data_IF_707402437202
#
_entry.id   IF_707402437202
#
_cell.length_a   1.000
_cell.length_b   1.000
_cell.length_c   1.000
_cell.angle_alpha   90.00
_cell.angle_beta   90.00
_cell.angle_gamma   90.00
#
_symmetry.space_group_name_H-M   'P 1'
#
loop_
_entity.id
_entity.type
_entity.pdbx_description
1 polymer ?
#
# COMPACT_ATOMS: atom_id res chain seq x y z
N UNK A 1 -3.58 -0.56 -23.47
CA UNK A 1 -2.66 0.52 -23.16
C UNK A 1 -1.56 -0.30 -22.26
N UNK A 2 -0.78 -0.10 -22.47
CA UNK A 2 0.76 -0.55 -21.29
C UNK A 2 0.71 0.17 -20.56
N UNK A 3 0.49 0.39 -19.38
CA UNK A 3 0.62 1.09 -17.81
C UNK A 3 2.21 1.56 -17.27
N UNK A 4 2.70 2.60 -17.46
CA UNK A 4 4.27 3.16 -17.21
C UNK A 4 4.52 3.29 -15.94
N UNK A 5 5.99 3.57 -15.39
CA UNK A 5 5.97 3.78 -13.94
C UNK A 5 5.05 4.88 -13.32
N UNK A 6 5.42 5.84 -14.79
CA UNK A 6 4.70 7.22 -14.33
C UNK A 6 2.98 7.29 -14.56
N UNK A 7 2.51 6.21 -15.10
CA UNK A 7 1.00 5.77 -14.79
C UNK A 7 0.56 5.30 -13.41
N UNK A 8 1.68 4.59 -13.16
CA UNK A 8 1.36 3.45 -11.75
C UNK A 8 1.21 4.55 -10.41
N UNK A 9 2.77 5.75 -10.90
CA UNK A 9 2.83 6.75 -9.79
C UNK A 9 1.44 7.69 -9.74
N UNK A 10 0.56 7.96 -10.71
CA UNK A 10 -0.57 8.91 -11.18
C UNK A 10 -1.85 8.18 -10.40
N UNK A 11 -1.58 6.71 -10.87
CA UNK A 11 -2.56 5.85 -10.29
C UNK A 11 -2.52 5.91 -8.78
N UNK A 12 -1.24 5.48 -7.92
CA UNK A 12 -1.06 5.35 -6.65
C UNK A 12 -2.07 6.91 -5.85
N UNK A 13 -1.35 7.93 -6.44
CA UNK A 13 -1.79 9.28 -5.65
C UNK A 13 -3.40 9.64 -5.88
N UNK A 14 -4.37 8.54 -7.48
CA UNK A 14 -5.64 8.80 -7.26
C UNK A 14 -6.34 8.12 -6.16
N UNK A 15 -5.31 6.66 -6.14
CA UNK A 15 -6.01 5.53 -5.03
C UNK A 15 -5.73 6.35 -3.36
N UNK A 16 -4.83 7.14 -3.04
CA UNK A 16 -4.43 7.83 -1.91
C UNK A 16 -5.37 8.47 -1.82
N UNK A 17 -6.23 9.72 -2.77
CA UNK A 17 -7.20 10.51 -2.53
C UNK A 17 -8.93 9.66 -2.10
N UNK A 18 -8.30 8.37 -2.83
CA UNK A 18 -9.41 8.00 -2.72
C UNK A 18 -10.99 7.28 -1.30
N UNK A 19 -9.77 7.36 -0.32
CA UNK A 19 -10.71 7.76 1.16
C UNK A 19 -10.49 8.48 1.79
N UNK A 20 -10.08 9.79 1.31
CA UNK A 20 -10.41 11.12 1.83
C UNK A 20 -11.56 12.24 2.03
N UNK A 21 -12.04 12.42 2.84
CA UNK A 21 -13.61 12.72 3.01
C UNK A 21 -13.92 13.92 2.16
N UNK A 22 -12.88 15.00 2.59
CA UNK A 22 -12.35 16.44 2.31
C UNK A 22 -12.50 16.50 0.87
N UNK A 23 -12.08 15.68 -0.21
CA UNK A 23 -11.74 15.55 -1.18
C UNK A 23 -12.89 14.77 -1.63
N UNK A 24 -13.56 13.88 -0.93
CA UNK A 24 -15.01 13.05 -1.85
C UNK A 24 -14.14 12.13 -3.10
N UNK A 25 -13.06 11.43 -2.01
CA UNK A 25 -12.58 10.34 -3.24
C UNK A 25 -11.58 11.07 -4.38
N UNK A 26 -11.42 12.14 -4.78
CA UNK A 26 -10.96 13.31 -5.72
C UNK A 26 -9.49 13.36 -5.61
N UNK A 27 -8.65 13.12 -6.12
CA UNK A 27 -7.31 14.16 -6.49
C UNK A 27 -7.36 15.39 -7.05
N UNK A 28 -7.41 16.58 -6.11
CA UNK A 28 -7.63 17.77 -6.59
C UNK A 28 -6.97 18.16 -7.80
N UNK A 29 -7.17 19.02 -8.70
CA UNK A 29 -6.79 18.98 -10.31
C UNK A 29 -5.21 20.10 -9.45
N UNK A 30 -5.39 21.12 -8.52
CA UNK A 30 -3.64 21.47 -8.03
C UNK A 30 -2.86 20.37 -7.78
N UNK A 31 -3.35 19.55 -7.12
CA UNK A 31 -2.30 18.42 -7.00
C UNK A 31 -2.07 18.02 -8.43
N UNK A 32 -2.72 17.52 -9.36
CA UNK A 32 -2.26 16.70 -10.36
C UNK A 32 -1.59 17.31 -11.43
N UNK A 33 -1.92 18.93 -11.19
CA UNK A 33 -0.34 19.71 -12.08
C UNK A 33 0.63 18.93 -11.93
N UNK A 34 1.49 18.02 -10.88
CA UNK A 34 2.57 17.93 -10.57
C UNK A 34 3.16 16.84 -11.33
N UNK A 35 1.87 15.94 -12.38
CA UNK A 35 2.15 14.91 -13.34
C UNK A 35 2.26 15.91 -14.92
N UNK A 36 2.36 14.94 -15.73
CA UNK A 36 2.53 15.02 -17.11
C UNK A 36 1.47 15.06 -17.49
N UNK A 37 0.50 15.80 -18.22
CA UNK A 37 -0.51 16.09 -18.35
C UNK A 37 -1.11 15.15 -19.95
N UNK A 38 -0.03 15.22 -20.60
CA UNK A 38 -0.24 13.31 -21.49
C UNK A 38 -0.54 12.22 -21.01
N UNK A 39 0.09 12.22 -19.83
CA UNK A 39 -0.11 10.53 -18.71
C UNK A 39 -0.99 11.16 -18.04
N UNK A 40 -1.94 11.84 -17.33
CA UNK A 40 -3.12 12.60 -17.26
C UNK A 40 -4.09 11.85 -18.17
N UNK A 41 -3.96 12.34 -19.64
CA UNK A 41 -4.53 12.45 -20.54
C UNK A 41 -5.41 11.07 -21.00
N UNK A 42 -3.83 10.17 -20.77
CA UNK A 42 -3.44 8.63 -21.77
C UNK A 42 -4.92 7.81 -20.49
N UNK A 43 -4.08 8.23 -19.35
CA UNK A 43 -5.17 7.45 -18.04
C UNK A 43 -6.62 7.79 -18.13
N UNK A 44 -7.10 9.06 -18.49
CA UNK A 44 -8.47 9.02 -18.58
C UNK A 44 -9.22 8.92 -20.14
N UNK A 45 -8.21 8.86 -20.94
CA UNK A 45 -9.11 7.85 -22.19
C UNK A 45 -8.87 6.56 -22.16
N UNK A 46 -7.63 6.17 -21.48
CA UNK A 46 -8.06 4.43 -20.85
C UNK A 46 -9.14 4.21 -19.86
N UNK A 47 -10.12 5.07 -19.56
CA UNK A 47 -10.90 4.85 -18.57
C UNK A 47 -9.73 4.71 -17.32
N UNK A 48 -9.11 4.70 -16.47
CA UNK A 48 -8.44 4.30 -15.58
C UNK A 48 -8.92 5.53 -14.34
N UNK A 49 -8.33 6.77 -14.98
CA UNK A 49 -8.59 8.07 -14.27
C UNK A 49 -10.38 8.47 -14.71
N UNK A 50 -11.17 9.33 -13.97
CA UNK A 50 -12.56 9.63 -14.25
C UNK A 50 -12.00 11.32 -13.81
N UNK A 51 -12.48 11.97 -14.67
CA UNK A 51 -12.31 13.51 -14.22
C UNK A 51 -13.48 14.01 -13.56
N UNK A 52 -13.84 14.68 -12.75
CA UNK A 52 -15.18 15.39 -11.90
C UNK A 52 -14.48 16.58 -11.67
N UNK A 53 -15.44 17.16 -11.88
CA UNK A 53 -16.33 18.52 -11.26
C UNK A 53 -17.87 18.22 -9.99
N UNK A 54 -17.22 18.53 -8.73
CA UNK A 54 -18.33 18.67 -7.79
C UNK A 54 -18.28 20.13 -7.40
N UNK A 55 -20.05 20.85 -7.20
CA UNK A 55 -19.90 21.66 -6.53
C UNK A 55 -20.93 21.62 -5.50
N UNK A 56 -20.26 22.42 -4.29
CA UNK A 56 -21.29 22.10 -2.60
C UNK A 56 -21.74 23.25 -3.03
N UNK A 57 -23.05 23.34 -2.28
CA UNK A 57 -24.08 24.72 -1.50
C UNK A 57 -23.47 25.40 -0.62
N UNK A 58 -21.90 25.70 -0.21
CA UNK A 58 -21.15 26.08 1.14
C UNK A 58 -20.29 26.53 0.22
N UNK A 59 -20.49 26.87 -1.29
CA UNK A 59 -19.73 27.69 -1.89
C UNK A 59 -18.54 27.22 -2.71
N UNK A 60 -17.68 25.74 -2.16
CA UNK A 60 -16.79 25.02 -1.86
C UNK A 60 -16.96 24.12 -3.88
N UNK A 61 -16.01 24.16 -4.29
CA UNK A 61 -15.81 23.07 -5.67
C UNK A 61 -14.50 22.40 -5.75
N UNK A 62 -14.81 21.14 -5.90
CA UNK A 62 -13.73 20.13 -6.22
C UNK A 62 -13.50 19.68 -7.59
N UNK A 63 -12.33 20.03 -8.36
CA UNK A 63 -12.31 19.54 -9.45
C UNK A 63 -11.02 18.47 -9.36
N UNK A 64 -11.11 17.97 -10.61
CA UNK A 64 -10.21 16.73 -10.00
C UNK A 64 -9.83 15.43 -11.19
N UNK A 65 -9.62 14.28 -10.72
CA UNK A 65 -9.42 12.91 -11.20
C UNK A 65 -9.85 12.18 -9.92
N UNK A 66 -10.58 10.60 -10.06
CA UNK A 66 -10.86 9.97 -9.15
C UNK A 66 -10.23 8.83 -10.19
N UNK A 67 -9.87 7.85 -9.24
CA UNK A 67 -9.39 6.50 -9.57
C UNK A 67 -10.77 5.73 -9.80
N UNK A 68 -10.90 5.10 -11.10
CA UNK A 68 -11.64 4.00 -11.73
C UNK A 68 -11.60 2.68 -10.82
N UNK A 69 -12.70 1.64 -10.96
CA UNK A 69 -12.22 0.39 -11.04
C UNK A 69 -11.54 -0.10 -11.77
N UNK A 70 -11.82 0.05 -13.09
CA UNK A 70 -10.37 -0.06 -13.95
C UNK A 70 -9.50 0.22 -13.60
N UNK A 71 -8.99 1.57 -13.19
CA UNK A 71 -7.87 2.02 -12.87
C UNK A 71 -7.12 1.28 -11.83
N UNK A 72 -8.33 1.12 -10.60
CA UNK A 72 -8.01 0.03 -9.32
C UNK A 72 -7.43 -1.39 -9.71
N UNK A 73 -8.26 -1.95 -10.72
CA UNK A 73 -7.80 -3.03 -11.68
C UNK A 73 -6.59 -3.39 -11.79
N UNK A 74 -6.26 -2.24 -12.50
CA UNK A 74 -4.79 -2.10 -13.45
C UNK A 74 -3.64 -1.84 -12.13
N UNK A 75 -3.53 -1.27 -11.11
CA UNK A 75 -3.14 -1.09 -9.75
C UNK A 75 -2.75 -2.48 -8.86
N UNK A 76 -4.15 -3.03 -9.11
CA UNK A 76 -3.81 -3.83 -8.44
C UNK A 76 -3.66 -5.12 -9.07
N UNK A 77 -3.53 -5.53 -10.57
CA UNK A 77 -2.34 -6.56 -11.59
C UNK A 77 -0.61 -5.84 -11.19
N UNK A 78 -0.08 -4.83 -11.22
CA UNK A 78 1.01 -4.38 -10.77
C UNK A 78 1.51 -4.45 -9.35
N UNK A 79 0.62 -4.63 -8.86
CA UNK A 79 0.25 -4.80 -7.02
C UNK A 79 0.91 -6.55 -6.85
N UNK A 80 -0.09 -6.97 -7.62
CA UNK A 80 0.03 -8.70 -8.01
C UNK A 80 1.24 -9.26 -8.48
N UNK A 81 1.80 -8.45 -9.35
CA UNK A 81 2.92 -8.91 -10.46
C UNK A 81 4.16 -8.81 -9.39
N UNK A 82 4.06 -8.01 -8.39
CA UNK A 82 5.03 -8.07 -7.28
C UNK A 82 4.49 -9.07 -6.11
N UNK A 83 4.76 -10.53 -6.64
CA UNK A 83 4.57 -11.21 -6.03
C UNK A 83 5.23 -11.77 -4.66
N UNK A 84 5.19 -11.94 -3.27
CA UNK A 84 6.13 -11.32 -2.34
C UNK A 84 6.82 -12.76 -2.52
N UNK A 85 7.94 -12.69 -2.60
CA UNK A 85 9.24 -13.34 -2.15
C UNK A 85 8.84 -14.16 -1.50
N UNK A 86 9.65 -15.39 -0.83
CA UNK A 86 9.85 -16.17 0.32
C UNK A 86 10.53 -15.06 1.42
N UNK A 87 11.54 -14.23 1.14
CA UNK A 87 12.28 -13.24 1.59
C UNK A 87 11.48 -12.42 2.65
N UNK A 88 10.23 -11.87 1.77
CA UNK A 88 9.72 -10.70 1.75
C UNK A 88 8.38 -11.48 3.18
N UNK A 89 7.92 -12.97 2.92
CA UNK A 89 6.65 -13.47 3.69
C UNK A 89 7.86 -14.07 5.13
N UNK A 90 9.51 -13.83 5.13
CA UNK A 90 9.91 -14.23 6.09
C UNK A 90 9.86 -13.22 7.11
N UNK A 91 10.43 -11.88 6.35
CA UNK A 91 10.26 -10.67 7.24
C UNK A 91 8.96 -10.13 8.09
N UNK A 92 8.11 -10.44 7.03
CA UNK A 92 6.44 -10.28 7.65
C UNK A 92 6.20 -11.06 8.73
N UNK A 93 6.80 -12.33 8.45
CA UNK A 93 6.50 -13.48 10.09
C UNK A 93 7.11 -13.19 11.10
N UNK A 94 8.80 -12.69 10.81
CA UNK A 94 9.41 -12.06 11.67
C UNK A 94 9.11 -10.85 12.70
N UNK A 95 8.86 -9.70 11.91
CA UNK A 95 8.32 -8.33 12.57
C UNK A 95 6.88 -8.17 12.68
N UNK A 96 5.82 -9.55 12.67
CA UNK A 96 4.83 -10.49 13.06
C UNK A 96 5.23 -10.82 14.90
N UNK A 97 6.21 -11.92 14.92
CA UNK A 97 6.80 -12.66 15.55
C UNK A 97 6.88 -11.56 17.24
N UNK A 98 7.94 -10.81 16.29
CA UNK A 98 8.51 -9.52 17.12
C UNK A 98 7.95 -8.57 17.70
N UNK A 99 6.69 -8.23 17.22
CA UNK A 99 5.51 -7.62 17.50
C UNK A 99 4.66 -7.97 18.74
N UNK A 100 4.82 -9.07 18.93
CA UNK A 100 3.91 -10.28 20.00
C UNK A 100 4.94 -10.33 20.97
N UNK A 101 5.90 -9.79 21.02
CA UNK A 101 7.02 -9.86 22.35
C UNK A 101 6.65 -8.41 23.46
N UNK A 102 6.19 -8.58 24.85
CA UNK A 102 6.03 -7.78 25.56
C UNK A 102 6.63 -6.51 25.57
N UNK A 103 8.33 -6.87 25.40
CA UNK A 103 9.42 -6.25 25.50
C UNK A 103 9.49 -5.02 24.36
N UNK A 104 8.90 -5.57 23.42
CA UNK A 104 8.95 -5.11 21.80
C UNK A 104 7.58 -4.19 21.82
N UNK A 105 6.47 -4.22 23.26
CA UNK A 105 5.71 -3.50 22.97
C UNK A 105 4.36 -3.29 21.87
N UNK A 106 4.45 -4.22 21.46
CA UNK A 106 3.43 -4.47 19.78
C UNK A 106 3.98 -4.18 18.49
N UNK A 107 5.81 -4.10 18.72
CA UNK A 107 5.96 -3.22 17.24
C UNK A 107 7.24 -4.19 17.53
N UNK A 108 8.28 -4.28 15.69
CA UNK A 108 9.35 -4.63 15.82
C UNK A 108 10.35 -3.46 15.92
N UNK A 109 10.95 -2.80 16.80
CA UNK A 109 12.45 -2.23 16.86
C UNK A 109 12.73 -2.39 15.60
N UNK A 110 13.07 -0.66 15.24
CA UNK A 110 14.02 -0.31 13.99
C UNK A 110 15.13 -0.95 14.18
N UNK A 111 16.22 -1.42 15.33
CA UNK A 111 17.63 -1.92 15.41
C UNK A 111 17.38 -3.42 14.88
N UNK A 112 16.29 -4.38 15.05
CA UNK A 112 16.28 -5.84 15.10
C UNK A 112 15.77 -5.44 13.54
N UNK A 113 14.97 -4.73 12.67
CA UNK A 113 15.06 -4.50 11.61
C UNK A 113 16.24 -3.98 10.37
N UNK A 114 17.30 -4.00 11.04
CA UNK A 114 18.51 -3.91 10.49
C UNK A 114 19.47 -4.79 10.27
N UNK A 115 18.52 -5.94 10.36
CA UNK A 115 19.20 -7.30 10.01
C UNK A 115 18.54 -7.59 8.62
N UNK A 116 17.65 -7.22 8.19
CA UNK A 116 17.17 -6.84 7.09
C UNK A 116 17.84 -6.98 6.17
N UNK A 117 17.84 -7.23 4.63
CA UNK A 117 17.99 -6.35 3.03
C UNK A 117 16.77 -4.98 2.99
N UNK A 118 17.44 -3.59 3.25
CA UNK A 118 16.91 -2.55 3.12
C UNK A 118 16.14 -2.25 2.31
N UNK A 119 16.30 -2.75 0.77
CA UNK A 119 15.68 -2.68 -0.19
C UNK A 119 14.42 -3.97 -0.33
N UNK A 120 14.30 -4.78 0.57
CA UNK A 120 12.78 -5.91 0.40
C UNK A 120 11.99 -5.14 1.95
N UNK A 121 12.55 -4.51 2.91
CA UNK A 121 11.79 -3.65 4.44
C UNK A 121 11.34 -2.54 3.00
N UNK A 122 11.87 -1.85 2.91
CA UNK A 122 11.54 -0.73 1.97
C UNK A 122 10.46 -0.95 0.97
N UNK A 123 10.38 -2.05 0.25
CA UNK A 123 9.22 -2.36 -1.15
C UNK A 123 8.40 -2.83 0.03
N UNK A 124 8.11 -3.74 1.33
CA UNK A 124 6.91 -4.12 1.98
C UNK A 124 6.45 -2.83 2.53
N UNK A 125 7.22 -2.01 2.94
CA UNK A 125 6.92 -0.69 3.60
C UNK A 125 6.18 0.21 2.11
N UNK A 126 6.78 0.24 0.95
CA UNK A 126 6.22 1.34 -0.13
C UNK A 126 4.59 0.32 -0.52
N UNK A 127 4.80 -0.72 -0.65
CA UNK A 127 3.18 -1.60 -0.79
C UNK A 127 2.23 -2.05 0.03
N UNK A 128 2.94 -1.29 1.10
CA UNK A 128 1.66 -1.70 2.74
C UNK A 128 1.52 -2.87 3.16
N UNK A 129 2.30 -3.41 2.99
CA UNK A 129 2.73 -4.78 4.08
C UNK A 129 3.16 -4.28 5.46
N UNK A 130 3.98 -3.24 5.51
CA UNK A 130 4.39 -3.05 6.79
C UNK A 130 4.07 -1.44 7.08
N UNK A 131 3.81 -1.20 8.66
CA UNK A 131 3.61 0.13 8.83
C UNK A 131 4.57 0.56 10.05
N UNK A 132 5.06 1.62 9.33
CA UNK A 132 6.42 2.87 10.79
C UNK A 132 5.80 3.18 11.80
N UNK A 133 5.71 2.72 12.97
CA UNK A 133 5.02 3.22 14.39
C UNK A 133 6.15 3.80 15.11
N UNK A 134 6.03 5.01 15.14
CA UNK A 134 6.55 6.04 16.08
C UNK A 134 6.21 5.89 17.46
N UNK A 135 5.96 5.34 18.42
CA UNK A 135 5.99 5.60 19.77
C UNK A 135 6.59 6.94 20.64
N UNK A 136 5.20 8.29 20.85
CA UNK A 136 5.53 9.09 21.32
C UNK A 136 5.07 9.00 23.09
N UNK A 137 5.85 9.11 23.62
CA UNK A 137 5.45 9.11 25.12
C UNK A 137 6.98 9.04 26.47
N UNK A 138 6.98 8.38 27.56
CA UNK A 138 7.49 8.13 28.82
C UNK A 138 8.99 7.52 27.74
N UNK A 139 8.87 7.00 26.38
CA UNK A 139 10.11 6.25 26.44
C UNK A 139 9.67 6.43 24.68
N UNK A 140 10.98 7.12 23.57
CA UNK A 140 10.88 7.18 22.20
C UNK A 140 11.22 5.96 21.76
N UNK A 141 10.66 4.79 20.69
CA UNK A 141 10.51 4.65 19.99
C UNK A 141 10.25 4.04 18.48
N UNK A 142 11.15 3.59 17.83
CA UNK A 142 10.57 3.56 16.08
C UNK A 142 10.84 2.39 16.23
N UNK A 143 10.23 1.62 14.65
CA UNK A 143 9.33 0.24 15.10
C UNK A 143 8.90 -0.08 13.65
N UNK A 144 8.73 -1.15 13.44
CA UNK A 144 7.65 -1.73 12.50
C UNK A 144 6.36 -2.12 13.19
N UNK A 145 5.41 -3.04 12.29
CA UNK A 145 4.33 -3.52 12.25
C UNK A 145 3.86 -4.19 10.96
N UNK A 146 3.05 -5.07 11.32
CA UNK A 146 2.43 -5.77 9.81
C UNK A 146 0.99 -5.23 9.69
N UNK A 147 0.88 -4.55 8.09
CA UNK A 147 -0.16 -4.07 8.47
C UNK A 147 -1.44 -5.26 7.65
N UNK A 148 -2.88 -4.75 8.23
CA UNK A 148 -3.88 -5.69 7.59
C UNK A 148 -3.35 -6.76 5.99
N UNK A 149 -2.87 -5.87 4.90
CA UNK A 149 -2.58 -6.38 3.68
C UNK A 149 -1.57 -7.34 4.11
N UNK A 150 -0.65 -7.46 4.75
CA UNK A 150 0.61 -7.79 5.04
C UNK A 150 0.09 -9.29 6.35
N UNK A 151 -0.49 -9.01 7.00
CA UNK A 151 -1.43 -10.49 7.34
C UNK A 151 -2.25 -11.47 6.89
N UNK A 152 -2.70 -10.60 5.95
CA UNK A 152 -4.00 -11.81 4.92
C UNK A 152 -2.46 -12.69 3.65
N UNK A 153 -1.45 -11.39 3.59
CA UNK A 153 -0.41 -12.12 2.38
C UNK A 153 -0.26 -13.21 3.59
N UNK A 154 0.47 -13.35 4.52
CA UNK A 154 0.98 -14.18 6.19
C UNK A 154 -0.26 -15.85 5.14
N UNK A 155 -1.32 -15.29 5.80
CA UNK A 155 -2.51 -16.45 5.93
C UNK A 155 -2.60 -17.13 4.77
N UNK A 156 -2.57 -16.39 3.30
CA UNK A 156 -2.61 -16.71 2.24
C UNK A 156 -1.09 -17.76 2.33
N UNK A 157 -0.25 -17.48 2.23
CA UNK A 157 0.93 -18.12 2.13
C UNK A 157 0.71 -19.54 3.68
N UNK A 158 0.28 -19.10 4.41
CA UNK A 158 -0.12 -20.68 5.20
C UNK A 158 -1.02 -21.65 4.88
N UNK A 159 -1.87 -20.99 4.23
CA UNK A 159 -2.96 -21.99 3.84
C UNK A 159 -2.30 -22.72 2.24
N UNK A 160 -1.72 -22.18 1.54
CA UNK A 160 -0.87 -23.03 0.83
C UNK A 160 0.34 -24.01 1.14
N UNK A 161 0.61 -24.15 2.49
CA UNK A 161 1.47 -25.11 2.86
C UNK A 161 1.05 -26.70 2.82
N UNK A 162 1.59 -27.63 2.08
CA UNK A 162 1.02 -28.83 2.38
C UNK A 162 0.92 -29.15 3.56
N UNK A 163 -0.26 -29.88 3.75
CA UNK A 163 -0.72 -30.77 5.10
C UNK A 163 -0.08 -31.70 4.78
N UNK A 164 1.35 -31.72 5.95
CA UNK A 164 2.26 -33.11 6.22
C UNK A 164 1.23 -34.37 6.32
N UNK A 165 1.09 -35.06 5.37
CA UNK A 165 0.07 -36.15 5.68
C UNK A 165 0.50 -36.93 6.94
N UNK A 166 -0.43 -37.21 7.71
CA UNK A 166 0.03 -37.87 8.99
C UNK A 166 0.07 -39.34 8.43
N UNK A 167 1.34 -40.06 8.09
CA UNK A 167 1.43 -41.23 7.71
C UNK A 167 1.26 -42.13 9.30
N UNK A 168 -0.02 -42.24 9.16
CA UNK A 168 -0.05 -43.84 10.35
C UNK A 168 -0.15 -45.15 9.46
N UNK A 169 1.32 -45.45 10.07
CA UNK A 169 1.21 -46.71 10.19
C UNK A 169 0.59 -47.73 11.26
#
# INVERSE_FOLDING_TARGET
MHTTAAHIDILRAAAAFSSIERYNGTMPKRQALHYDKTRLAELEDAGFLERVKLSFPCGKDVEGWRITAGGRFALAGEDAASALEPEHLRILSDVYHYSKLSINRGMMPKELAGEFDGDDVRDLFMHGYLLRINLKGSIKAKGWVVSQKGLDALRRAGDRAPVCGEDRS
#
